data_IF_814267384329
#
_entry.id   IF_814267384329
#
_cell.length_a   1.000
_cell.length_b   1.000
_cell.length_c   1.000
_cell.angle_alpha   90.00
_cell.angle_beta   90.00
_cell.angle_gamma   90.00
#
_symmetry.space_group_name_H-M   'P 1'
#
loop_
_entity.id
_entity.type
_entity.pdbx_description
1 polymer ?
#
# COMPACT_ATOMS: atom_id res chain seq x y z
N UNK A 1 3.97 14.14 25.89
CA UNK A 1 4.75 14.78 24.56
C UNK A 1 5.58 13.68 23.66
N UNK A 2 4.99 14.30 22.53
CA UNK A 2 5.76 12.98 21.48
C UNK A 2 7.42 13.26 21.11
N UNK A 3 7.82 12.85 21.15
CA UNK A 3 9.45 13.31 20.63
C UNK A 3 9.24 13.86 19.39
N UNK A 4 9.92 15.20 18.64
CA UNK A 4 10.31 15.78 18.07
C UNK A 4 10.65 14.56 16.16
N UNK A 5 11.02 13.46 16.76
CA UNK A 5 11.34 12.49 15.54
C UNK A 5 9.37 11.77 15.42
N UNK A 6 9.34 11.06 16.50
CA UNK A 6 7.53 10.94 16.51
C UNK A 6 7.03 11.83 16.27
N UNK A 7 6.73 12.76 16.18
CA UNK A 7 6.15 14.07 15.25
C UNK A 7 6.14 14.48 13.59
N UNK A 8 7.75 14.39 13.87
CA UNK A 8 7.76 14.13 11.96
C UNK A 8 7.39 12.76 11.37
N UNK A 9 7.42 11.73 12.01
CA UNK A 9 7.44 10.50 11.51
C UNK A 9 5.49 10.43 11.36
N UNK A 10 4.79 10.90 12.36
CA UNK A 10 3.14 11.01 12.09
C UNK A 10 2.74 11.97 10.97
N UNK A 11 3.42 12.83 10.80
CA UNK A 11 3.46 14.12 9.44
C UNK A 11 3.33 13.26 8.94
N UNK A 12 4.60 12.93 8.66
CA UNK A 12 4.95 11.97 7.11
C UNK A 12 3.92 11.10 6.75
N UNK A 13 3.67 10.44 7.42
CA UNK A 13 2.95 8.88 7.45
C UNK A 13 1.02 9.32 7.26
N UNK A 14 0.57 10.63 7.88
CA UNK A 14 -0.41 11.28 7.32
C UNK A 14 -0.51 11.68 6.18
N UNK A 15 0.40 12.63 5.27
CA UNK A 15 1.01 12.94 4.17
C UNK A 15 0.82 11.83 3.21
N UNK A 16 1.75 10.81 3.70
CA UNK A 16 1.87 9.49 3.00
C UNK A 16 0.21 9.42 2.37
N UNK A 17 -0.75 8.59 4.04
CA UNK A 17 -1.74 7.78 3.44
C UNK A 17 -2.93 9.08 3.02
N UNK A 18 -2.82 10.57 2.80
CA UNK A 18 -3.67 11.06 2.22
C UNK A 18 -3.29 11.05 0.42
N UNK A 19 -1.62 10.80 0.39
CA UNK A 19 -0.92 10.88 -1.13
C UNK A 19 -1.61 9.28 -1.57
N UNK A 20 -1.72 8.68 -1.03
CA UNK A 20 -2.13 6.87 -1.40
C UNK A 20 -4.15 6.52 -1.67
N UNK A 21 -4.83 8.09 -0.82
CA UNK A 21 -6.24 7.75 -1.33
C UNK A 21 -6.41 7.36 -2.83
N UNK A 22 -6.55 8.45 -3.91
CA UNK A 22 -7.09 8.36 -5.03
C UNK A 22 -6.16 7.07 -5.40
N UNK A 23 -4.78 6.54 -5.15
CA UNK A 23 -4.81 4.86 -5.85
C UNK A 23 -5.48 3.83 -5.06
N UNK A 24 -6.08 3.97 -3.91
CA UNK A 24 -6.83 3.23 -3.16
C UNK A 24 -8.47 3.68 -3.36
N UNK A 25 -9.05 4.72 -3.58
CA UNK A 25 -10.37 4.64 -4.38
C UNK A 25 -10.28 3.95 -5.64
N UNK A 26 -9.67 3.84 -6.41
CA UNK A 26 -9.42 3.92 -7.99
C UNK A 26 -9.29 2.51 -7.48
N UNK A 27 -8.52 1.31 -7.09
CA UNK A 27 -7.76 -0.02 -6.88
C UNK A 27 -9.08 -0.51 -6.04
N UNK A 28 -9.70 -0.12 -4.77
CA UNK A 28 -10.74 -0.72 -4.32
C UNK A 28 -12.10 -0.96 -5.20
N UNK A 29 -12.25 0.06 -6.56
CA UNK A 29 -13.35 -0.23 -7.20
C UNK A 29 -12.97 -0.86 -8.33
N UNK A 30 -12.03 -1.35 -8.77
CA UNK A 30 -11.58 -1.78 -10.00
C UNK A 30 -10.89 -3.09 -9.65
N UNK A 31 -10.11 -3.27 -8.79
CA UNK A 31 -9.42 -4.80 -8.24
C UNK A 31 -10.56 -5.98 -8.25
N UNK A 32 -11.70 -5.56 -7.37
CA UNK A 32 -12.52 -7.02 -7.17
C UNK A 32 -13.30 -7.23 -8.61
N UNK A 33 -13.06 -6.65 -9.43
CA UNK A 33 -13.81 -7.25 -10.62
C UNK A 33 -12.34 -7.49 -11.60
N UNK A 34 -11.52 -6.87 -12.03
CA UNK A 34 -10.04 -6.87 -12.68
C UNK A 34 -9.91 -8.16 -12.02
N UNK A 35 -9.09 -8.55 -11.12
CA UNK A 35 -8.11 -9.41 -10.23
C UNK A 35 -8.60 -10.66 -10.64
N UNK A 36 -9.76 -11.06 -10.18
CA UNK A 36 -10.38 -12.62 -10.33
C UNK A 36 -10.12 -13.19 -11.99
N UNK A 37 -10.22 -12.34 -12.62
CA UNK A 37 -10.18 -12.60 -14.50
C UNK A 37 -8.88 -12.33 -15.08
N UNK A 38 -8.06 -11.77 -14.40
CA UNK A 38 -6.36 -11.56 -14.57
C UNK A 38 -5.42 -13.06 -14.65
N UNK A 39 -5.26 -13.30 -15.88
CA UNK A 39 -4.27 -14.30 -16.03
C UNK A 39 -2.98 -14.79 -15.19
N UNK A 40 -2.62 -13.33 -14.93
CA UNK A 40 -0.95 -13.43 -13.97
C UNK A 40 -1.54 -11.97 -12.61
N UNK A 41 -2.26 -12.73 -11.95
CA UNK A 41 -2.89 -11.85 -10.72
C UNK A 41 -1.27 -11.82 -9.85
N UNK A 42 -0.90 -10.62 -9.23
CA UNK A 42 0.56 -10.35 -8.74
C UNK A 42 -0.17 -11.24 -7.48
N UNK A 43 -1.12 -10.86 -6.75
CA UNK A 43 -1.37 -12.11 -5.49
C UNK A 43 -0.70 -13.40 -5.19
N UNK A 44 -0.71 -14.51 -6.73
CA UNK A 44 -1.05 -15.53 -6.95
C UNK A 44 1.09 -15.78 -6.75
N UNK A 45 1.65 -14.58 -7.77
CA UNK A 45 3.37 -14.68 -7.95
C UNK A 45 4.14 -14.31 -7.08
N UNK A 46 3.84 -13.06 -6.01
CA UNK A 46 4.51 -12.21 -5.37
C UNK A 46 5.00 -13.20 -4.22
N UNK A 47 6.57 -12.94 -3.80
CA UNK A 47 7.00 -13.66 -2.67
C UNK A 47 5.93 -13.34 -1.47
N UNK A 48 5.93 -14.63 -0.46
CA UNK A 48 5.23 -14.54 0.90
C UNK A 48 6.10 -13.81 1.19
N UNK A 49 7.47 -13.71 1.35
CA UNK A 49 8.14 -13.03 2.75
C UNK A 49 8.46 -11.96 2.04
N UNK A 50 8.55 -10.37 2.98
CA UNK A 50 8.55 -9.33 2.26
C UNK A 50 7.55 -8.66 1.73
N UNK A 51 6.72 -9.37 1.62
CA UNK A 51 5.49 -8.62 1.71
C UNK A 51 4.96 -6.75 1.91
N UNK A 52 5.45 -7.15 3.82
CA UNK A 52 5.21 -5.92 4.38
C UNK A 52 6.45 -5.65 4.36
N UNK A 53 7.32 -3.96 4.19
CA UNK A 53 8.46 -3.99 4.31
C UNK A 53 8.52 -3.05 5.57
N UNK A 54 9.63 -2.57 6.01
CA UNK A 54 10.21 -1.90 7.26
C UNK A 54 9.46 -0.69 7.49
N UNK A 55 9.13 0.41 6.10
CA UNK A 55 8.09 1.50 6.40
C UNK A 55 6.81 1.04 6.67
N UNK A 56 6.18 0.14 5.42
CA UNK A 56 4.97 -0.36 6.15
C UNK A 56 4.70 -0.35 7.40
N UNK A 57 5.93 -0.91 8.21
CA UNK A 57 5.61 -1.27 9.66
C UNK A 57 5.61 0.42 10.29
N UNK A 58 6.43 1.08 10.27
CA UNK A 58 6.45 2.48 10.45
C UNK A 58 5.45 3.14 10.17
N UNK A 59 4.72 3.31 8.69
CA UNK A 59 3.28 3.67 8.30
C UNK A 59 2.26 3.35 9.57
N UNK A 60 2.07 1.74 9.60
CA UNK A 60 1.33 1.32 10.43
C UNK A 60 1.41 2.15 11.87
N UNK A 61 2.17 1.64 12.12
CA UNK A 61 2.63 2.43 13.72
C UNK A 61 2.08 3.86 14.05
N UNK A 62 2.84 4.50 13.05
CA UNK A 62 2.41 6.04 13.06
C UNK A 62 1.01 6.38 13.18
N UNK A 63 0.37 5.41 11.82
CA UNK A 63 -1.31 6.20 12.24
C UNK A 63 -2.03 5.17 12.99
N UNK A 64 -1.39 4.26 14.22
CA UNK A 64 -1.81 3.49 15.12
C UNK A 64 -3.03 2.46 14.30
N UNK A 65 -2.46 1.97 13.34
CA UNK A 65 -3.11 0.80 12.40
C UNK A 65 -3.49 -0.43 13.40
N UNK A 66 -4.13 -0.51 14.17
CA UNK A 66 -4.53 -1.86 15.09
C UNK A 66 -5.49 -2.90 14.55
N UNK A 67 -5.12 -4.15 14.89
CA UNK A 67 -6.06 -4.91 14.52
C UNK A 67 -5.90 -5.32 13.46
N UNK A 68 -5.21 -5.43 12.52
CA UNK A 68 -4.84 -6.04 11.32
C UNK A 68 -4.73 -7.58 11.04
N UNK A 69 -5.44 -8.02 10.31
CA UNK A 69 -5.45 -9.42 10.35
C UNK A 69 -3.54 -9.83 10.11
N UNK A 70 -3.93 -11.09 10.84
CA UNK A 70 -2.59 -11.70 10.71
C UNK A 70 -2.32 -12.80 9.45
N UNK A 71 -1.38 -12.75 8.92
CA UNK A 71 -0.83 -13.67 7.31
C UNK A 71 -0.83 -15.02 7.68
N UNK A 72 -1.86 -15.73 6.77
CA UNK A 72 -1.64 -17.16 6.86
C UNK A 72 -0.35 -17.78 5.53
N UNK A 73 0.24 -18.87 6.58
CA UNK A 73 1.38 -19.33 5.78
C UNK A 73 1.21 -19.80 4.60
N UNK A 74 1.94 -19.34 3.73
CA UNK A 74 1.73 -19.91 2.07
C UNK A 74 3.33 -20.39 1.46
N UNK A 75 3.69 -21.24 0.83
CA UNK A 75 4.49 -21.84 0.04
C UNK A 75 4.74 -20.60 -0.66
N UNK A 76 3.96 -20.31 -1.46
CA UNK A 76 3.79 -19.28 -3.01
C UNK A 76 2.65 -18.46 -2.66
N UNK A 77 2.68 -17.16 -2.67
CA UNK A 77 1.96 -16.48 -3.53
C UNK A 77 1.40 -14.92 -1.94
N UNK A 78 0.47 -14.26 -2.38
CA UNK A 78 0.14 -13.50 -0.87
C UNK A 78 -0.39 -14.22 0.41
N UNK A 79 0.22 -14.04 1.75
CA UNK A 79 -0.36 -14.79 2.93
C UNK A 79 -1.25 -14.28 3.06
N UNK A 80 -2.49 -13.13 2.48
CA UNK A 80 -3.46 -12.23 2.73
C UNK A 80 -4.65 -12.56 1.92
N UNK A 81 -4.20 -13.53 0.76
CA UNK A 81 -5.06 -13.70 -0.15
C UNK A 81 -6.17 -14.83 0.08
N UNK A 82 -7.50 -14.65 0.45
CA UNK A 82 -8.27 -15.42 0.12
C UNK A 82 -9.48 -16.21 -0.57
N UNK A 83 -10.44 -16.62 -0.69
CA UNK A 83 -11.50 -16.93 -1.93
C UNK A 83 -12.24 -15.53 -1.91
N UNK A 84 -12.43 -15.01 -0.74
CA UNK A 84 -12.84 -13.39 -0.65
C UNK A 84 -12.50 -12.35 -1.27
N UNK A 85 -11.20 -12.76 -1.45
CA UNK A 85 -9.68 -11.84 -2.14
C UNK A 85 -9.18 -11.40 -0.77
N UNK A 86 -8.51 -9.96 -1.16
CA UNK A 86 -7.48 -9.93 0.20
C UNK A 86 -8.27 -9.52 1.49
N UNK A 87 -7.62 -9.98 3.17
CA UNK A 87 -8.08 -9.72 4.54
C UNK A 87 -7.81 -8.65 4.36
N UNK A 88 -6.65 -7.98 4.04
CA UNK A 88 -5.58 -6.43 4.30
C UNK A 88 -7.02 -5.18 3.99
N UNK A 89 -7.15 -4.49 4.71
CA UNK A 89 -8.22 -3.39 4.69
C UNK A 89 -7.15 -2.53 3.18
N UNK A 90 -7.92 -1.76 2.94
CA UNK A 90 -6.84 -0.98 1.45
C UNK A 90 -6.18 0.19 2.50
N UNK A 91 -6.42 0.51 3.62
CA UNK A 91 -5.48 1.17 4.22
C UNK A 91 -4.09 0.48 5.03
N UNK A 92 -4.83 -0.53 4.88
CA UNK A 92 -3.49 -1.56 5.43
C UNK A 92 -2.83 -2.54 4.43
N UNK A 93 -2.92 -2.20 3.10
CA UNK A 93 -2.46 -2.97 2.18
C UNK A 93 -0.95 -2.39 1.81
N UNK A 94 -0.13 -3.23 1.41
CA UNK A 94 1.46 -2.61 1.74
C UNK A 94 1.59 -2.22 0.53
N UNK A 95 2.96 -1.33 0.12
CA UNK A 95 3.07 -0.73 -0.82
C UNK A 95 3.57 -1.39 -2.20
N UNK A 96 3.98 -2.71 -2.12
CA UNK A 96 3.92 -3.63 -2.93
C UNK A 96 2.49 -4.08 -3.56
N UNK A 97 1.31 -3.32 -3.06
CA UNK A 97 -0.11 -3.47 -3.38
C UNK A 97 -0.07 -2.29 -4.00
N UNK A 98 0.73 -1.43 -4.14
CA UNK A 98 0.39 0.22 -3.92
C UNK A 98 1.39 1.29 -4.75
N UNK A 99 2.11 0.43 -5.50
CA UNK A 99 3.51 0.90 -6.23
C UNK A 99 3.46 1.19 -7.68
N UNK A 100 2.50 0.72 -8.25
CA UNK A 100 2.41 0.86 -9.76
C UNK A 100 0.94 0.79 -10.02
N UNK A 101 0.60 0.95 -11.26
CA UNK A 101 -0.80 1.06 -12.25
C UNK A 101 -0.28 -0.33 -12.98
N UNK A 102 -0.52 -1.30 -13.07
CA UNK A 102 -0.85 -2.67 -13.77
C UNK A 102 -1.35 -2.43 -15.44
N UNK A 103 -1.25 -2.91 -16.33
CA UNK A 103 -1.67 -2.73 -17.88
C UNK A 103 -3.33 -3.03 -17.38
N UNK A 104 -3.41 -3.80 -16.81
CA UNK A 104 -5.40 -4.20 -16.74
C UNK A 104 -5.84 -3.17 -15.93
N UNK A 105 -5.13 -2.48 -14.89
CA UNK A 105 -5.99 -1.08 -14.60
C UNK A 105 -5.53 0.16 -15.23
N UNK A 106 -4.65 0.48 -15.76
CA UNK A 106 -4.64 1.34 -16.44
C UNK A 106 -5.39 1.35 -18.11
N UNK A 107 -5.83 0.53 -18.20
CA UNK A 107 -6.82 0.23 -19.44
C UNK A 107 -8.57 0.34 -19.00
N UNK A 108 -8.46 0.48 -17.80
CA UNK A 108 -9.90 0.57 -17.20
C UNK A 108 -10.08 1.71 -16.72
N UNK A 109 -8.91 2.87 -16.21
CA UNK A 109 -8.76 3.87 -15.38
C UNK A 109 -9.39 4.87 -16.78
N UNK A 110 -10.01 5.74 -16.70
CA UNK A 110 -9.97 7.07 -17.43
C UNK A 110 -8.66 8.13 -17.44
N UNK A 111 -8.11 8.69 -18.74
CA UNK A 111 -7.13 9.26 -19.03
C UNK A 111 -6.58 9.86 -17.55
N UNK A 112 -7.75 11.74 -17.70
CA UNK A 112 -7.36 11.97 -16.28
C UNK A 112 -7.10 11.35 -15.02
N UNK A 113 -8.28 10.50 -14.71
CA UNK A 113 -8.13 9.52 -12.91
C UNK A 113 -6.77 8.67 -13.15
N UNK A 114 -6.18 8.11 -13.98
CA UNK A 114 -5.06 7.70 -14.24
C UNK A 114 -3.96 8.57 -13.85
N UNK A 115 -3.79 9.89 -14.80
CA UNK A 115 -2.86 10.53 -13.87
C UNK A 115 -2.48 10.78 -12.78
N UNK A 116 -3.37 11.15 -12.41
CA UNK A 116 -3.83 11.60 -10.78
C UNK A 116 -3.82 10.43 -10.08
N UNK A 117 -3.99 8.85 -10.70
CA UNK A 117 -3.60 7.84 -9.47
C UNK A 117 -2.27 7.45 -9.74
N UNK A 118 -1.39 7.58 -11.20
CA UNK A 118 -0.08 7.93 -11.28
C UNK A 118 1.05 8.77 -9.99
N UNK A 119 0.61 10.22 -10.67
CA UNK A 119 0.79 11.21 -9.46
C UNK A 119 0.79 10.97 -7.98
N UNK A 120 -0.31 9.97 -7.60
CA UNK A 120 -0.72 9.70 -6.17
C UNK A 120 0.60 8.62 -6.11
N UNK A 121 1.10 8.02 -6.98
CA UNK A 121 1.68 6.67 -6.64
C UNK A 121 3.40 7.24 -6.64
N UNK A 122 3.45 8.28 -7.52
CA UNK A 122 5.11 8.52 -7.37
C UNK A 122 5.46 10.01 -6.16
N UNK A 123 4.51 10.40 -5.82
CA UNK A 123 4.27 11.32 -4.53
C UNK A 123 4.44 10.11 -2.94
N UNK A 124 3.53 9.20 -3.03
CA UNK A 124 3.81 8.15 -1.80
C UNK A 124 5.51 7.49 -1.99
N UNK A 125 5.60 6.87 -3.14
CA UNK A 125 6.68 7.01 -3.02
C UNK A 125 8.25 7.75 -2.47
N UNK A 126 7.69 8.75 -2.55
CA UNK A 126 8.82 9.99 -2.43
C UNK A 126 8.87 10.33 -0.54
N UNK A 127 7.37 9.90 -0.64
CA UNK A 127 7.02 10.04 1.12
C UNK A 127 7.30 9.50 1.94
N UNK A 128 7.05 7.90 1.44
CA UNK A 128 8.21 6.59 1.94
C UNK A 128 9.68 6.71 2.56
N UNK A 129 10.13 6.95 1.56
CA UNK A 129 11.65 7.44 1.59
C UNK A 129 12.16 8.24 2.71
N UNK A 130 11.46 9.37 2.62
CA UNK A 130 10.94 10.43 3.76
C UNK A 130 11.03 10.35 5.13
N UNK A 131 9.49 9.16 5.46
CA UNK A 131 9.39 8.31 6.24
C UNK A 131 10.37 7.70 6.92
N UNK A 132 10.91 6.76 6.33
CA UNK A 132 11.86 6.07 6.74
C UNK A 132 12.88 6.76 7.61
N UNK A 133 13.65 8.27 6.94
CA UNK A 133 15.02 8.36 6.73
C UNK A 133 14.44 9.34 8.42
N UNK A 134 13.17 10.16 8.46
CA UNK A 134 12.25 10.67 9.77
C UNK A 134 12.67 9.83 10.88
N UNK A 135 12.26 8.63 10.62
CA UNK A 135 12.31 7.38 11.62
C UNK A 135 13.71 6.51 12.08
N UNK A 136 14.48 6.30 10.94
CA UNK A 136 16.03 5.52 11.57
C UNK A 136 16.68 7.06 11.86
N UNK A 137 16.87 8.40 11.85
CA UNK A 137 17.56 9.25 11.97
C UNK A 137 16.64 10.60 12.41
N UNK A 138 16.34 10.54 13.62
CA UNK A 138 15.58 11.90 14.16
C UNK A 138 15.49 13.27 14.64
N UNK A 139 16.81 13.25 14.32
CA UNK A 139 17.56 14.58 15.10
C UNK A 139 17.64 14.40 16.99
#
# INVERSE_FOLDING_TARGET
>A
MAAPGQAATRGLAAQLEASLEPARQAFARLCPELCPACPRVCCLGISPHGLLDQVDLIYFAALDLKHLPYPRPREKGCPFLESEGCLLPWRARPYACLHYVCPRLAAALPGPELAVVEQALERAGQLRARLHAAFVDPG
#
